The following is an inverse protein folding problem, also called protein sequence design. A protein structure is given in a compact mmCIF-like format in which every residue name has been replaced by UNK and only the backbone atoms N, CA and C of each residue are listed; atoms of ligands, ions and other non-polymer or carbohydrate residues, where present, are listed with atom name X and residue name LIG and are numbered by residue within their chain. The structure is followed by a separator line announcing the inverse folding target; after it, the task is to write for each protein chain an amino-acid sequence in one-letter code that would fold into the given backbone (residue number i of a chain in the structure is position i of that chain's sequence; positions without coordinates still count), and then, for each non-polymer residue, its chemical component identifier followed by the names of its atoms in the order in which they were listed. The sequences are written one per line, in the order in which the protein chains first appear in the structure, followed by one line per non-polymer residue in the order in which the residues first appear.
data_IF_795935054610
#
_entry.id   IF_795935054610
#
_cell.length_a   1.000
_cell.length_b   1.000
_cell.length_c   1.000
_cell.angle_alpha   90.00
_cell.angle_beta   90.00
_cell.angle_gamma   90.00
#
_symmetry.space_group_name_H-M   'P 1'
#
loop_
_entity.id
_entity.type
_entity.pdbx_description
1 polymer ?
#
# COMPACT_ATOMS: atom_id res chain seq x y z
N UNK A 1 10.89 7.99 37.70
CA UNK A 1 9.62 7.32 37.49
C UNK A 1 9.29 7.85 35.98
N UNK A 2 9.56 7.21 34.39
CA UNK A 2 9.44 7.56 33.81
C UNK A 2 8.20 7.87 32.65
N UNK A 3 7.85 9.21 32.08
CA UNK A 3 6.58 9.47 31.94
C UNK A 3 6.30 8.39 30.28
N UNK A 4 6.06 7.89 30.12
CA UNK A 4 5.54 7.47 28.86
C UNK A 4 4.35 8.50 28.09
N UNK A 5 5.37 9.15 27.05
CA UNK A 5 4.43 9.87 26.32
C UNK A 5 4.11 9.07 24.96
N UNK A 6 3.04 8.60 25.18
CA UNK A 6 2.12 8.12 24.10
C UNK A 6 1.31 9.07 23.15
N UNK A 7 1.91 9.17 22.02
CA UNK A 7 1.55 10.38 21.04
C UNK A 7 0.30 10.35 20.69
N UNK A 8 -0.72 10.55 21.36
CA UNK A 8 -2.39 10.24 21.10
C UNK A 8 -2.33 10.89 19.65
N UNK A 9 -2.59 10.74 18.19
CA UNK A 9 -2.77 11.14 17.32
C UNK A 9 -3.97 11.87 16.97
N UNK A 10 -4.27 13.05 16.92
CA UNK A 10 -5.82 13.39 16.24
C UNK A 10 -6.66 12.47 15.95
N UNK A 11 -8.04 12.22 16.14
CA UNK A 11 -9.11 11.01 15.46
C UNK A 11 -9.15 11.65 14.33
N UNK A 12 -9.24 12.94 13.66
CA UNK A 12 -9.48 13.27 11.81
C UNK A 12 -7.63 13.05 10.89
N UNK A 13 -6.70 12.63 12.02
CA UNK A 13 -5.50 12.42 11.52
C UNK A 13 -5.57 10.57 11.22
N UNK A 14 -5.69 10.28 12.61
CA UNK A 14 -6.22 8.53 12.37
C UNK A 14 -7.10 8.46 11.05
N UNK A 15 -8.31 8.83 11.13
CA UNK A 15 -9.09 8.89 9.85
C UNK A 15 -8.39 8.71 8.26
N UNK A 16 -7.78 10.21 8.26
CA UNK A 16 -7.07 10.54 7.25
C UNK A 16 -5.75 9.40 6.83
N UNK A 17 -4.99 8.77 7.78
CA UNK A 17 -4.15 7.50 7.75
C UNK A 17 -4.87 6.05 7.07
N UNK A 18 -6.03 6.01 8.16
CA UNK A 18 -6.75 4.89 7.46
C UNK A 18 -7.31 4.95 5.56
N UNK A 19 -7.76 6.05 5.61
CA UNK A 19 -8.20 6.52 4.40
C UNK A 19 -7.39 5.96 3.16
N UNK A 20 -6.21 6.75 3.50
CA UNK A 20 -5.16 6.54 2.88
C UNK A 20 -4.30 5.36 2.95
N UNK A 21 -4.21 4.64 3.78
CA UNK A 21 -3.64 2.97 3.75
C UNK A 21 -4.62 2.11 3.00
N UNK A 22 -6.61 2.41 3.17
CA UNK A 22 -7.37 1.23 2.35
C UNK A 22 -7.40 2.11 0.77
N UNK A 23 -6.72 3.25 0.49
CA UNK A 23 -6.77 3.42 -0.87
C UNK A 23 -6.07 2.96 -1.54
N UNK A 24 -4.72 3.12 -0.60
CA UNK A 24 -3.82 2.57 -1.39
C UNK A 24 -3.43 0.93 -1.50
N UNK A 25 -4.01 0.44 -0.16
CA UNK A 25 -3.89 -1.39 -0.73
C UNK A 25 -5.03 -2.00 -0.74
N UNK A 26 -6.09 -1.71 -0.74
CA UNK A 26 -7.21 -1.89 -1.14
C UNK A 26 -7.54 -2.08 -2.43
N UNK A 27 -8.55 -2.80 -2.68
CA UNK A 27 -8.96 -2.81 -3.70
C UNK A 27 -9.98 -1.62 -4.75
N UNK A 28 -9.77 -0.89 -5.51
CA UNK A 28 -11.08 0.59 -5.18
C UNK A 28 -12.65 -0.22 -5.98
N UNK A 29 -12.49 -1.23 -6.05
CA UNK A 29 -14.38 -1.65 -6.86
C UNK A 29 -14.85 -2.40 -5.32
N UNK A 30 -14.33 -3.10 -4.92
CA UNK A 30 -14.63 -3.95 -3.75
C UNK A 30 -14.24 -3.60 -1.99
N UNK A 31 -13.32 -2.57 -2.04
CA UNK A 31 -12.30 -2.61 -0.73
C UNK A 31 -11.69 -3.79 -0.52
N UNK A 32 -11.79 -4.98 -1.26
CA UNK A 32 -10.91 -6.36 -0.69
C UNK A 32 -9.61 -5.94 -0.78
N UNK A 33 -9.01 -7.05 0.17
CA UNK A 33 -7.36 -6.53 0.13
C UNK A 33 -6.35 -6.62 -1.40
N UNK A 34 -5.57 -6.07 -1.46
CA UNK A 34 -4.71 -5.93 -2.10
C UNK A 34 -3.69 -7.28 -2.05
N UNK A 35 -3.05 -7.97 -3.28
CA UNK A 35 -1.91 -9.22 -3.09
C UNK A 35 -0.73 -7.65 -3.76
N UNK A 36 0.56 -7.49 -3.42
CA UNK A 36 1.76 -7.36 -4.09
C UNK A 36 2.63 -8.00 -4.50
N UNK A 37 3.59 -8.24 -5.64
CA UNK A 37 3.87 -9.05 -6.15
C UNK A 37 5.50 -8.25 -6.18
N UNK A 38 6.30 -8.50 -6.33
CA UNK A 38 7.95 -7.74 -6.86
C UNK A 38 8.66 -8.20 -7.50
N UNK A 39 8.40 -8.19 -8.58
CA UNK A 39 9.75 -8.83 -9.67
C UNK A 39 10.89 -7.15 -9.70
N UNK A 40 12.17 -8.06 -9.67
CA UNK A 40 13.35 -7.38 -10.40
C UNK A 40 13.40 -7.20 -12.23
N UNK A 41 13.61 -6.29 -12.30
CA UNK A 41 13.72 -6.28 -13.88
C UNK A 41 15.00 -6.40 -14.40
N UNK A 42 15.88 -6.94 -14.97
CA UNK A 42 17.25 -7.02 -14.89
C UNK A 42 18.14 -5.77 -15.68
N UNK A 43 17.18 -5.43 -16.53
CA UNK A 43 17.45 -4.30 -17.80
C UNK A 43 18.04 -3.01 -17.15
N UNK A 44 17.28 -2.52 -15.72
CA UNK A 44 17.67 -1.11 -15.48
C UNK A 44 17.79 -1.16 -13.74
N UNK A 45 17.84 -1.78 -12.99
CA UNK A 45 17.59 -1.77 -11.56
C UNK A 45 16.42 -1.33 -11.16
N UNK A 46 15.31 -1.55 -11.90
CA UNK A 46 14.02 -1.88 -11.95
C UNK A 46 12.95 -2.36 -10.83
N UNK A 47 12.43 -1.84 -9.94
CA UNK A 47 11.55 -3.12 -8.97
C UNK A 47 10.05 -2.59 -10.16
N UNK A 48 9.30 -3.67 -10.43
CA UNK A 48 8.20 -3.86 -11.33
C UNK A 48 7.27 -4.48 -9.69
N UNK A 49 6.37 -3.73 -9.55
CA UNK A 49 5.34 -4.01 -8.61
C UNK A 49 3.79 -4.15 -9.21
N UNK A 50 3.83 -5.56 -9.33
CA UNK A 50 2.58 -6.16 -9.74
C UNK A 50 1.12 -6.21 -8.78
N UNK A 51 0.14 -5.50 -8.79
CA UNK A 51 -0.87 -5.80 -7.76
C UNK A 51 -2.29 -6.49 -8.14
N UNK A 52 -2.80 -7.53 -7.62
CA UNK A 52 -3.71 -8.16 -7.67
C UNK A 52 -5.00 -8.02 -6.42
N UNK A 53 -6.43 -8.06 -6.91
CA UNK A 53 -7.32 -7.94 -5.75
C UNK A 53 -7.73 -9.13 -5.58
N UNK A 54 -7.89 -10.14 -4.17
CA UNK A 54 -7.74 -11.15 -3.68
C UNK A 54 -9.73 -11.89 -4.14
N UNK A 55 -10.43 -10.21 -3.86
CA UNK A 55 -12.02 -10.68 -3.96
C UNK A 55 -12.57 -10.63 -5.68
N UNK A 56 -12.01 -9.65 -5.99
CA UNK A 56 -12.66 -9.42 -7.90
C UNK A 56 -11.37 -10.30 -8.93
N UNK A 57 -10.19 -10.66 -7.98
CA UNK A 57 -9.31 -10.82 -8.90
C UNK A 57 -8.96 -9.91 -10.06
N UNK A 58 -9.00 -8.54 -10.17
CA UNK A 58 -8.85 -7.35 -10.94
C UNK A 58 -6.97 -7.29 -10.85
N UNK A 59 -6.70 -7.22 -11.71
CA UNK A 59 -5.12 -6.92 -11.74
C UNK A 59 -5.36 -5.56 -12.27
N UNK A 60 -4.14 -4.77 -11.60
CA UNK A 60 -3.62 -3.52 -11.94
C UNK A 60 -2.97 -3.05 -12.61
N UNK A 61 -2.43 -1.93 -13.35
CA UNK A 61 -1.17 -1.83 -13.91
C UNK A 61 -0.13 -1.51 -13.26
N UNK A 62 0.65 -2.58 -13.85
CA UNK A 62 2.11 -2.38 -13.11
C UNK A 62 2.68 -1.62 -12.83
N UNK A 63 3.31 -0.82 -11.71
CA UNK A 63 4.41 0.23 -11.39
C UNK A 63 5.22 -0.13 -11.37
N UNK A 64 6.19 1.25 -11.97
CA UNK A 64 7.99 0.51 -11.94
C UNK A 64 8.49 1.61 -10.98
N UNK A 65 9.35 1.23 -9.90
CA UNK A 65 10.40 1.87 -8.95
C UNK A 65 11.39 1.45 -9.31
N UNK A 66 12.32 2.80 -9.49
CA UNK A 66 13.72 2.89 -9.74
C UNK A 66 14.24 2.63 -8.22
N UNK A 67 15.11 1.30 -7.97
CA UNK A 67 15.87 1.23 -6.58
C UNK A 67 17.38 2.08 -7.04
N UNK A 68 17.35 3.28 -6.68
CA UNK A 68 18.87 3.59 -6.26
C UNK A 68 19.90 2.97 -5.58
#
# INVERSE_FOLDING_TARGET
MEVFKFNVIPTDEFIKRESFRQAVNNCELCGGPREFNYRQLAEHNVLQEESKCTVCAKEHEPTQHRIN
#
